data_IF_610028567398
#
_entry.id   IF_610028567398
#
_cell.length_a   1.000
_cell.length_b   1.000
_cell.length_c   1.000
_cell.angle_alpha   90.00
_cell.angle_beta   90.00
_cell.angle_gamma   90.00
#
_symmetry.space_group_name_H-M   'P 1'
#
loop_
_entity.id
_entity.type
_entity.pdbx_description
1 polymer ?
#
# COMPACT_ATOMS: atom_id res chain seq x y z
N UNK A 1 -6.13 -19.27 22.83
CA UNK A 1 -5.45 -18.04 22.87
C UNK A 1 -4.56 -17.93 20.78
N UNK A 2 -4.90 -16.94 20.64
CA UNK A 2 -4.41 -16.58 19.00
C UNK A 2 -2.71 -16.33 19.98
N UNK A 3 -1.73 -17.38 18.86
CA UNK A 3 -0.21 -17.01 18.60
C UNK A 3 -0.24 -16.01 17.49
N UNK A 4 0.21 -14.53 18.21
CA UNK A 4 -0.27 -13.10 17.46
C UNK A 4 1.06 -13.33 16.69
N UNK A 5 2.30 -13.51 16.86
CA UNK A 5 2.88 -13.26 16.05
C UNK A 5 3.12 -14.45 14.75
N UNK A 6 3.26 -15.37 14.90
CA UNK A 6 3.32 -16.29 13.69
C UNK A 6 2.10 -16.22 12.87
N UNK A 7 0.83 -15.34 13.31
CA UNK A 7 -0.13 -15.08 12.75
C UNK A 7 -0.33 -14.00 11.93
N UNK A 8 0.17 -12.83 12.47
CA UNK A 8 0.48 -11.50 11.75
C UNK A 8 1.53 -11.32 10.59
N UNK A 9 3.10 -12.19 10.96
CA UNK A 9 4.35 -12.66 10.25
C UNK A 9 3.47 -12.99 8.91
N UNK A 10 2.74 -14.03 9.12
CA UNK A 10 1.86 -14.53 7.92
C UNK A 10 1.01 -13.25 6.84
N UNK A 11 0.23 -12.74 7.99
CA UNK A 11 -0.77 -11.65 7.22
C UNK A 11 0.34 -10.40 6.55
N UNK A 12 0.99 -9.83 7.13
CA UNK A 12 2.06 -9.06 6.57
C UNK A 12 2.65 -9.72 5.23
N UNK A 13 3.13 -10.67 5.37
CA UNK A 13 3.93 -11.49 4.24
C UNK A 13 2.66 -11.68 3.16
N UNK A 14 1.83 -12.44 3.10
CA UNK A 14 0.52 -12.33 2.19
C UNK A 14 0.06 -11.31 1.70
N UNK A 15 -0.08 -10.36 2.20
CA UNK A 15 -0.56 -8.93 2.08
C UNK A 15 0.80 -8.14 0.94
N UNK A 16 1.97 -8.55 1.64
CA UNK A 16 3.01 -7.84 0.83
C UNK A 16 3.05 -8.82 -1.16
N UNK A 17 3.20 -9.93 -0.63
CA UNK A 17 3.08 -10.89 -2.00
C UNK A 17 2.03 -10.57 -2.94
N UNK A 18 0.90 -10.45 -2.27
CA UNK A 18 -0.52 -10.36 -2.81
C UNK A 18 -0.38 -8.58 -3.61
N UNK A 19 0.28 -7.71 -2.96
CA UNK A 19 0.31 -6.01 -3.78
C UNK A 19 1.40 -6.37 -4.61
N UNK A 20 2.77 -6.93 -4.58
CA UNK A 20 3.56 -7.05 -5.72
C UNK A 20 2.88 -7.78 -6.40
N UNK A 21 1.96 -8.46 -6.76
CA UNK A 21 2.00 -9.45 -7.65
C UNK A 21 0.59 -8.86 -8.40
N UNK A 22 -0.68 -7.69 -7.71
CA UNK A 22 -1.28 -7.59 -8.33
C UNK A 22 -0.99 -5.64 -9.04
N UNK A 23 0.33 -5.66 -8.77
CA UNK A 23 1.32 -4.68 -9.54
C UNK A 23 1.85 -5.47 -10.81
N UNK A 24 2.01 -6.50 -10.53
CA UNK A 24 3.28 -7.25 -11.61
C UNK A 24 1.79 -7.30 -12.57
N UNK A 25 0.43 -7.32 -12.30
CA UNK A 25 -0.71 -7.59 -13.53
C UNK A 25 -0.62 -6.58 -14.49
N UNK A 26 -0.44 -5.30 -14.33
CA UNK A 26 -0.40 -4.35 -14.95
C UNK A 26 0.73 -4.19 -15.93
N UNK A 27 0.54 -3.87 -17.23
CA UNK A 27 1.70 -3.60 -18.19
C UNK A 27 2.39 -1.95 -17.42
N UNK A 28 3.60 -2.75 -17.72
CA UNK A 28 5.01 -1.69 -17.39
C UNK A 28 4.75 -0.30 -17.58
N UNK A 29 4.03 0.21 -19.10
CA UNK A 29 4.31 1.52 -19.79
C UNK A 29 3.07 1.96 -19.25
N UNK A 30 2.03 1.29 -18.04
CA UNK A 30 0.88 2.15 -17.65
C UNK A 30 1.48 2.54 -16.52
N UNK A 31 2.58 1.92 -15.58
CA UNK A 31 2.56 1.94 -14.13
C UNK A 31 2.52 3.77 -13.71
N UNK A 32 2.72 4.72 -14.73
CA UNK A 32 2.78 6.31 -14.13
C UNK A 32 2.07 6.77 -14.49
N UNK A 33 0.58 6.50 -15.42
CA UNK A 33 -0.03 6.50 -15.70
C UNK A 33 -1.18 6.78 -15.08
N UNK A 34 -2.30 7.78 -15.37
CA UNK A 34 -3.31 7.81 -14.89
C UNK A 34 -4.42 6.40 -15.50
N UNK A 35 -5.68 6.29 -14.50
CA UNK A 35 -6.20 4.77 -15.44
C UNK A 35 -7.39 6.16 -15.95
N UNK A 36 -8.09 5.27 -16.38
CA UNK A 36 -8.90 5.32 -17.79
C UNK A 36 -10.41 5.53 -17.00
N UNK A 37 -10.78 5.30 -16.05
CA UNK A 37 -11.62 5.55 -14.76
C UNK A 37 -11.77 5.65 -13.62
N UNK A 38 -11.34 6.90 -13.53
CA UNK A 38 -11.19 7.57 -11.79
C UNK A 38 -11.85 7.02 -11.60
N UNK A 39 -13.29 6.90 -11.44
CA UNK A 39 -14.53 6.74 -10.38
C UNK A 39 -14.03 5.17 -9.96
N UNK A 40 -13.91 4.04 -10.95
CA UNK A 40 -13.42 2.46 -10.59
C UNK A 40 -11.98 2.51 -10.26
N UNK A 41 -11.99 2.56 -11.14
CA UNK A 41 -10.17 2.37 -10.53
C UNK A 41 -8.91 3.25 -9.83
N UNK A 42 -9.81 4.23 -9.51
CA UNK A 42 -8.87 4.90 -8.34
C UNK A 42 -8.75 6.61 -9.40
N UNK A 43 -7.74 7.26 -8.27
CA UNK A 43 -7.57 8.72 -9.24
C UNK A 43 -6.21 8.43 -9.20
N UNK A 44 -5.23 7.81 -8.73
CA UNK A 44 -3.98 7.38 -8.56
C UNK A 44 -3.10 6.58 -9.91
N UNK A 45 -1.95 6.55 -9.81
CA UNK A 45 -0.81 5.81 -10.79
C UNK A 45 -0.65 4.29 -9.94
N UNK A 46 -0.28 3.65 -10.70
CA UNK A 46 -0.23 2.12 -9.51
C UNK A 46 0.99 2.47 -9.07
N UNK A 47 2.17 3.25 -9.71
CA UNK A 47 3.33 4.06 -9.11
C UNK A 47 3.39 4.52 -7.65
N UNK A 48 2.26 5.53 -7.54
CA UNK A 48 1.98 6.29 -6.49
C UNK A 48 1.33 5.48 -5.61
N UNK A 49 0.25 4.45 -5.79
CA UNK A 49 0.02 3.65 -4.97
C UNK A 49 1.02 2.75 -4.18
N UNK A 50 1.90 2.23 -4.80
CA UNK A 50 3.33 1.52 -3.85
C UNK A 50 4.03 2.71 -2.87
N UNK A 51 4.20 3.59 -3.56
CA UNK A 51 5.16 4.79 -2.86
C UNK A 51 4.36 4.76 -1.93
N UNK A 52 2.60 5.56 -1.81
CA UNK A 52 2.10 5.69 -0.66
C UNK A 52 2.30 4.75 0.36
N UNK A 53 1.58 3.55 0.34
CA UNK A 53 1.54 2.52 0.97
C UNK A 53 3.32 2.18 1.34
N UNK A 54 4.08 2.40 1.07
CA UNK A 54 5.72 2.48 1.45
C UNK A 54 5.99 3.38 2.73
N UNK A 55 5.40 4.89 2.19
CA UNK A 55 5.70 5.68 2.89
C UNK A 55 4.38 5.73 4.47
N UNK A 56 3.24 5.37 4.39
CA UNK A 56 2.36 5.14 5.62
C UNK A 56 3.04 4.53 6.08
N UNK A 57 3.52 3.29 5.60
CA UNK A 57 3.98 1.82 6.34
C UNK A 57 5.71 2.47 7.38
N UNK A 58 6.15 3.39 6.44
CA UNK A 58 7.75 3.73 7.03
C UNK A 58 7.45 4.74 7.93
N UNK A 59 6.76 5.66 8.14
CA UNK A 59 6.38 6.63 8.66
C UNK A 59 5.76 6.74 9.54
N UNK A 60 4.66 5.72 9.33
CA UNK A 60 3.18 5.50 10.32
C UNK A 60 3.43 4.60 11.13
N UNK A 61 3.41 3.51 10.50
CA UNK A 61 2.80 1.90 10.91
C UNK A 61 4.22 1.16 11.49
N UNK A 62 5.35 1.24 11.38
CA UNK A 62 6.60 1.22 11.82
C UNK A 62 7.23 1.51 12.72
N UNK A 63 6.79 2.99 12.89
CA UNK A 63 7.13 3.64 14.11
C UNK A 63 5.77 3.93 15.26
N UNK A 64 5.17 3.39 15.09
CA UNK A 64 4.42 2.89 15.68
C UNK A 64 3.84 1.23 16.48
N UNK A 65 4.55 0.71 16.12
CA UNK A 65 4.90 -0.58 16.39
C UNK A 65 6.35 -0.46 17.13
N UNK A 66 7.17 0.16 17.10
CA UNK A 66 8.37 0.40 17.66
C UNK A 66 8.07 0.78 19.48
N UNK A 67 7.32 1.85 19.57
CA UNK A 67 6.80 2.52 20.17
C UNK A 67 6.25 1.95 21.31
N UNK A 68 6.15 -0.19 20.89
CA UNK A 68 5.61 -0.76 21.74
C UNK A 68 6.84 -1.39 22.96
N UNK A 69 8.28 -1.26 22.30
CA UNK A 69 9.16 -1.86 22.79
C UNK A 69 9.69 -0.32 23.48
N UNK A 70 9.01 1.03 23.53
CA UNK A 70 9.44 1.56 24.70
C UNK A 70 11.16 2.19 24.48
N UNK A 71 11.23 2.34 23.19
CA UNK A 71 11.96 3.18 22.47
C UNK A 71 12.38 4.29 21.69
N UNK A 72 13.16 5.06 21.88
CA UNK A 72 12.88 6.51 21.47
C UNK A 72 13.09 6.98 19.99
N UNK A 73 11.75 7.12 19.64
CA UNK A 73 11.76 7.28 18.06
C UNK A 73 12.10 9.02 17.50
N UNK A 74 12.68 8.69 16.41
CA UNK A 74 12.71 10.12 15.38
C UNK A 74 11.46 10.32 14.89
N UNK A 75 10.68 11.14 15.09
CA UNK A 75 9.52 11.43 14.24
C UNK A 75 10.08 12.46 13.44
N UNK A 76 9.67 11.54 12.31
CA UNK A 76 9.47 11.73 10.81
C UNK A 76 8.17 11.86 10.36
N UNK A 77 8.22 13.23 9.56
CA UNK A 77 7.43 13.57 9.09
C UNK A 77 6.81 12.59 7.87
N UNK A 78 5.38 12.34 7.38
CA UNK A 78 4.76 11.30 7.22
C UNK A 78 4.87 12.78 5.82
N UNK A 79 5.40 12.31 4.50
CA UNK A 79 5.23 13.36 3.17
C UNK A 79 4.24 12.19 2.53
N UNK A 80 2.97 12.14 2.91
CA UNK A 80 2.14 11.72 1.99
C UNK A 80 1.21 13.19 0.54
N UNK A 81 1.69 13.80 0.63
CA UNK A 81 0.98 14.52 -0.25
C UNK A 81 1.45 14.84 -2.02
N UNK A 82 0.84 15.52 -2.66
CA UNK A 82 1.08 15.67 -4.26
C UNK A 82 2.51 16.23 -4.27
N UNK A 83 2.78 16.97 -3.09
CA UNK A 83 4.24 17.74 -3.26
C UNK A 83 5.22 16.91 -3.09
N UNK A 84 5.08 16.31 -2.11
CA UNK A 84 6.21 14.55 -1.79
C UNK A 84 6.41 14.05 -3.07
N UNK A 85 5.14 13.46 -3.47
CA UNK A 85 4.87 12.51 -4.72
C UNK A 85 5.41 13.18 -6.03
N UNK A 86 5.81 14.22 -6.22
CA UNK A 86 6.51 14.98 -7.47
C UNK A 86 7.86 15.37 -7.26
N UNK A 87 8.47 15.10 -5.90
CA UNK A 87 9.99 14.97 -5.65
C UNK A 87 10.47 13.67 -6.12
N UNK A 88 9.96 12.58 -6.12
CA UNK A 88 10.11 11.16 -6.10
C UNK A 88 10.83 11.14 -7.77
N UNK A 89 12.30 10.92 -7.64
CA UNK A 89 13.16 11.09 -9.07
C UNK A 89 12.70 9.55 -9.60
N UNK A 90 13.06 8.83 -8.63
CA UNK A 90 13.15 7.16 -9.41
C UNK A 90 11.19 6.23 -8.99
N UNK A 91 11.09 6.31 -10.24
CA UNK A 91 9.55 5.64 -10.06
C UNK A 91 9.41 4.14 -10.73
N UNK A 92 10.58 3.88 -10.57
CA UNK A 92 10.46 2.40 -11.61
C UNK A 92 10.41 1.47 -10.57
N UNK A 93 9.57 0.89 -10.97
CA UNK A 93 8.59 -0.86 -10.33
C UNK A 93 9.45 -1.08 -9.48
N UNK A 94 10.66 -1.93 -9.71
CA UNK A 94 11.74 -2.68 -9.22
C UNK A 94 11.85 -1.80 -7.46
N UNK A 95 12.69 -0.17 -7.97
CA UNK A 95 12.88 0.17 -7.03
C UNK A 95 11.59 0.22 -5.90
N UNK A 96 10.66 0.94 -6.79
CA UNK A 96 9.51 1.47 -5.46
C UNK A 96 8.53 -0.28 -4.60
N UNK A 97 8.88 -1.32 -5.37
CA UNK A 97 8.61 -2.38 -4.84
C UNK A 97 9.74 -2.96 -3.69
N UNK A 98 11.06 -2.83 -3.63
CA UNK A 98 12.48 -2.90 -3.42
C UNK A 98 12.22 -2.03 -1.98
N UNK A 99 11.65 -0.81 -2.14
CA UNK A 99 11.73 -0.22 -0.87
C UNK A 99 10.26 -0.25 -0.04
N UNK A 100 9.63 -0.90 -0.89
CA UNK A 100 8.04 -1.65 0.57
C UNK A 100 8.65 -2.44 0.81
N UNK A 101 9.30 -3.71 0.36
CA UNK A 101 9.62 -5.20 0.51
C UNK A 101 10.81 -4.90 1.41
N UNK A 102 11.41 -3.63 1.74
CA UNK A 102 12.32 -3.58 2.83
C UNK A 102 11.77 -3.41 3.86
N UNK A 103 11.14 -2.35 4.02
CA UNK A 103 9.86 -1.62 5.09
C UNK A 103 9.48 -2.63 5.42
N UNK A 104 8.26 -3.61 4.96
CA UNK A 104 7.86 -4.64 5.02
C UNK A 104 8.46 -5.51 6.07
N UNK A 105 9.76 -6.05 5.16
CA UNK A 105 10.92 -6.65 6.25
C UNK A 105 11.07 -6.50 7.33
N UNK A 106 11.55 -4.97 7.60
CA UNK A 106 11.81 -4.48 9.08
C UNK A 106 10.67 -4.83 9.98
N UNK A 107 9.22 -4.79 9.74
CA UNK A 107 8.17 -4.68 10.54
C UNK A 107 8.34 -6.31 10.98
N UNK A 108 8.40 -7.42 10.24
CA UNK A 108 8.35 -8.54 9.97
C UNK A 108 9.42 -8.99 11.45
N UNK A 109 10.27 -8.46 10.86
CA UNK A 109 11.63 -8.42 12.32
C UNK A 109 11.11 -8.18 13.45
N UNK A 110 10.95 -6.58 13.39
CA UNK A 110 10.15 -6.12 14.93
C UNK A 110 9.41 -7.53 15.61
N UNK A 111 8.46 -8.02 14.97
CA UNK A 111 7.23 -9.06 15.54
C UNK A 111 8.52 -9.44 16.22
N UNK A 112 9.31 -10.18 16.18
CA UNK A 112 10.42 -11.18 17.24
C UNK A 112 10.42 -10.40 18.29
N UNK A 113 10.66 -9.04 18.58
CA UNK A 113 11.09 -8.06 19.46
C UNK A 113 9.91 -7.99 20.28
N UNK A 114 8.84 -8.45 19.96
CA UNK A 114 7.23 -8.09 20.60
C UNK A 114 6.77 -9.20 21.22
N UNK A 115 7.40 -10.61 21.94
CA UNK A 115 7.39 -11.42 21.98
C UNK A 115 6.92 -11.24 23.64
N UNK A 116 6.75 -10.46 24.74
CA UNK A 116 5.96 -10.13 26.06
C UNK A 116 5.68 -8.93 25.85
N UNK A 117 4.80 -8.36 24.46
CA UNK A 117 3.79 -7.07 24.49
C UNK A 117 2.67 -7.80 24.38
N UNK A 118 1.88 -7.05 25.63
CA UNK A 118 0.43 -7.00 25.49
C UNK A 118 -0.56 -6.65 24.71
N UNK A 119 -0.57 -7.68 24.06
CA UNK A 119 -0.90 -7.27 22.18
C UNK A 119 -2.26 -6.67 22.40
N UNK A 120 -2.95 -6.44 23.32
CA UNK A 120 -4.74 -6.29 23.56
C UNK A 120 -5.01 -4.84 24.55
N UNK A 121 -3.69 -4.37 25.34
CA UNK A 121 -4.01 -3.64 25.68
C UNK A 121 -3.63 -2.17 25.38
N UNK A 122 -4.82 -0.81 25.62
CA UNK A 122 -4.61 0.15 24.33
C UNK A 122 -3.41 0.81 25.26
N UNK A 123 -2.98 1.54 24.35
CA UNK A 123 -1.95 2.49 24.56
C UNK A 123 -1.64 4.18 23.62
N UNK A 124 -1.51 4.75 23.74
CA UNK A 124 -1.87 5.89 22.87
C UNK A 124 -1.01 5.54 21.78
N UNK A 125 -1.35 6.32 20.39
CA UNK A 125 -0.79 5.57 19.11
C UNK A 125 -1.36 6.74 18.03
N UNK A 126 -0.90 6.79 16.72
CA UNK A 126 -1.53 7.45 15.84
C UNK A 126 -2.75 7.61 15.30
N UNK A 127 -3.40 6.52 16.10
CA UNK A 127 -4.89 6.47 15.53
C UNK A 127 -5.60 6.46 16.79
N UNK A 128 -5.43 7.24 17.97
CA UNK A 128 -5.24 7.48 19.34
C UNK A 128 -5.47 6.16 20.01
N UNK A 129 -5.84 6.14 21.34
CA UNK A 129 -6.09 4.69 22.36
C UNK A 129 -6.41 3.71 21.66
N UNK A 130 -5.70 2.90 21.43
CA UNK A 130 -5.20 1.78 20.53
C UNK A 130 -4.37 0.61 21.12
N UNK A 131 -4.49 -0.90 20.99
CA UNK A 131 -3.90 -1.83 21.22
C UNK A 131 -3.35 -2.05 19.85
N UNK A 132 -1.51 -3.00 20.27
CA UNK A 132 -0.90 -3.22 19.22
C UNK A 132 -1.44 -4.28 17.68
N UNK A 133 -2.48 -5.25 18.39
CA UNK A 133 -3.24 -5.91 17.16
C UNK A 133 -4.03 -5.11 16.33
N UNK A 134 -4.75 -4.29 16.73
CA UNK A 134 -5.06 -3.04 16.12
C UNK A 134 -4.10 -2.46 14.94
N UNK A 135 -3.43 -1.85 15.41
CA UNK A 135 -2.08 -1.47 14.34
C UNK A 135 -0.95 -2.26 13.63
N UNK A 136 -0.85 -3.50 13.62
CA UNK A 136 -0.55 -4.79 12.99
C UNK A 136 -1.49 -4.86 11.68
N UNK A 137 -2.47 -4.70 12.41
CA UNK A 137 -4.07 -5.21 11.68
C UNK A 137 -4.25 -4.35 10.63
N UNK A 138 -3.86 -2.90 11.26
CA UNK A 138 -4.68 -2.08 10.25
C UNK A 138 -3.11 -1.86 8.95
N UNK A 139 -2.07 -2.12 9.52
CA UNK A 139 -1.18 -2.30 8.25
C UNK A 139 -1.29 -3.14 7.68
N UNK A 140 -1.83 -4.15 7.23
CA UNK A 140 -2.01 -4.86 6.04
C UNK A 140 -3.35 -4.73 5.86
N UNK A 141 -4.43 -4.54 6.71
CA UNK A 141 -5.18 -3.88 5.59
C UNK A 141 -5.04 -2.99 4.75
N UNK A 142 -4.35 -2.07 5.36
CA UNK A 142 -4.11 -0.88 4.37
C UNK A 142 -3.72 -1.30 2.91
N UNK A 143 -2.85 -1.98 3.40
CA UNK A 143 -1.76 -2.78 1.87
C UNK A 143 -3.12 -3.59 0.99
N UNK A 144 -4.30 -4.20 1.97
CA UNK A 144 -4.83 -5.03 1.23
C UNK A 144 -6.25 -3.78 0.40
N UNK A 145 -6.32 -2.84 1.04
CA UNK A 145 -7.01 -1.55 0.45
C UNK A 145 -6.54 -0.90 -1.21
N UNK A 146 -5.26 -0.96 -0.92
CA UNK A 146 -4.44 -0.25 -2.40
C UNK A 146 -4.30 -1.42 -3.38
N UNK A 147 -4.30 -2.60 -2.84
CA UNK A 147 -3.85 -3.99 -3.38
C UNK A 147 -5.29 -4.17 -4.26
N UNK A 148 -6.13 -4.22 -3.72
CA UNK A 148 -7.80 -4.13 -4.37
C UNK A 148 -7.65 -3.19 -5.59
N UNK A 149 -7.02 -2.32 -5.59
CA UNK A 149 -6.79 -1.10 -6.25
C UNK A 149 -6.05 -1.35 -7.60
N UNK A 150 -5.15 -1.66 -7.50
CA UNK A 150 -3.73 -2.34 -8.34
C UNK A 150 -4.69 -3.38 -9.10
N UNK A 151 -5.08 -4.43 -7.93
CA UNK A 151 -5.83 -5.82 -8.64
C UNK A 151 -7.02 -5.47 -9.62
N UNK A 152 -7.78 -4.30 -9.51
CA UNK A 152 -8.92 -4.14 -10.32
C UNK A 152 -8.28 -3.18 -11.51
N UNK A 153 -7.01 -2.71 -11.67
CA UNK A 153 -6.80 -1.84 -12.84
C UNK A 153 -5.50 -3.37 -13.36
N UNK A 154 -4.86 -3.92 -12.44
CA UNK A 154 -4.28 -5.03 -13.36
C UNK A 154 -5.45 -5.83 -13.64
N UNK A 155 -6.46 -6.22 -13.93
CA UNK A 155 -7.87 -6.70 -14.37
C UNK A 155 -8.69 -6.36 -15.42
N UNK A 156 -9.10 -5.14 -15.49
CA UNK A 156 -9.79 -4.00 -16.30
C UNK A 156 -9.46 -3.28 -17.12
N UNK A 157 -7.87 -2.65 -16.55
CA UNK A 157 -7.98 -0.96 -17.29
C UNK A 157 -7.45 -0.99 -18.88
N UNK A 158 -7.22 -2.36 -19.60
CA UNK A 158 -7.44 -2.45 -20.97
C UNK A 158 -8.35 -2.80 -21.78
N UNK A 159 -9.08 -3.29 -20.78
CA UNK A 159 -10.46 -3.68 -21.32
C UNK A 159 -11.41 -2.15 -21.68
N UNK A 160 -11.69 -1.51 -20.79
CA UNK A 160 -12.27 -0.12 -20.29
C UNK A 160 -11.41 0.56 -21.51
N UNK A 161 -10.21 0.86 -21.64
CA UNK A 161 -9.94 1.50 -22.68
C UNK A 161 -10.29 0.71 -24.35
N UNK A 162 -10.38 0.10 -24.14
CA UNK A 162 -10.81 -0.96 -25.55
C UNK A 162 -12.54 -0.64 -25.72
N UNK A 163 -13.38 -0.55 -24.99
CA UNK A 163 -14.76 -0.04 -24.66
C UNK A 163 -14.74 1.40 -24.97
N UNK A 164 -13.89 1.91 -24.44
CA UNK A 164 -14.01 3.53 -24.54
C UNK A 164 -13.43 4.20 -26.08
N UNK A 165 -12.83 3.33 -26.60
CA UNK A 165 -12.15 3.44 -28.31
C UNK A 165 -13.18 3.18 -29.00
N UNK A 166 -14.04 2.14 -28.60
CA UNK A 166 -15.30 1.42 -29.82
C UNK A 166 -16.94 2.92 -29.53
N UNK A 167 -16.78 2.90 -28.12
CA UNK A 167 -17.92 3.80 -28.27
C UNK A 167 -17.62 5.13 -29.17
N UNK A 168 -16.72 6.06 -28.92
CA UNK A 168 -15.68 6.86 -29.61
C UNK A 168 -16.02 6.90 -31.06
N UNK A 169 -15.44 5.41 -31.36
CA UNK A 169 -15.87 5.27 -33.28
C UNK A 169 -17.23 5.28 -33.32
N UNK A 170 -18.21 4.61 -33.02
CA UNK A 170 -19.29 4.50 -33.13
C UNK A 170 -20.06 5.98 -33.00
N UNK A 171 -19.52 6.82 -32.10
CA UNK A 171 -20.08 8.61 -32.14
C UNK A 171 -19.54 9.50 -33.43
N UNK A 172 -18.47 9.11 -33.88
CA UNK A 172 -17.78 9.43 -35.08
C UNK A 172 -18.46 9.27 -35.77
N UNK A 173 -18.94 7.75 -36.25
CA UNK A 173 -19.75 7.21 -37.42
C UNK A 173 -21.34 7.73 -37.48
N UNK A 174 -22.04 7.83 -36.46
CA UNK A 174 -23.36 8.70 -36.42
C UNK A 174 -23.54 9.72 -36.75
N UNK A 175 -22.40 10.81 -36.90
CA UNK A 175 -22.26 12.30 -37.32
C UNK A 175 -21.92 12.67 -38.62
N UNK A 176 -21.51 11.45 -39.39
CA UNK A 176 -21.10 11.57 -40.61
C UNK A 176 -22.04 10.75 -41.76
#
# INVERSE_FOLDING_TARGET
MTDWIPWFRYQLKASADGFEWALSRIPSHLHEQLPPDPTYLGTWSPARHVWHVTEYERCLALPSMIDWLEIEQIDEDWPDDDEAWAKVQDRGFDTLIANFRRVRQQQIELLNQLTDADWDMPRETLWGQKPLSMVVTKTFQHTYEHGDTLLRMGLWWEEILKEQAEEARKSTSADA
#
